data_IF_135500617140
#
_entry.id   IF_135500617140
#
_cell.length_a   1.000
_cell.length_b   1.000
_cell.length_c   1.000
_cell.angle_alpha   90.00
_cell.angle_beta   90.00
_cell.angle_gamma   90.00
#
_symmetry.space_group_name_H-M   'P 1'
#
loop_
_entity.id
_entity.type
_entity.pdbx_description
1 polymer ?
#
# COMPACT_ATOMS: atom_id res chain seq x y z
N UNK A 1 -8.75 -17.35 0.28
CA UNK A 1 -7.90 -16.25 -0.41
C UNK A 1 -6.21 -16.42 -0.15
N UNK A 2 -5.52 -15.61 -0.87
CA UNK A 2 -4.25 -14.83 -1.01
C UNK A 2 -4.27 -14.15 0.65
N UNK A 3 -3.81 -15.21 1.69
CA UNK A 3 -3.33 -14.10 3.63
C UNK A 3 -2.02 -13.71 2.93
N UNK A 4 -1.39 -13.79 2.13
CA UNK A 4 -0.20 -12.90 2.01
C UNK A 4 0.35 -12.60 0.69
N UNK A 5 1.37 -11.48 0.45
CA UNK A 5 2.03 -10.87 -1.04
C UNK A 5 2.30 -12.03 -1.70
N UNK A 6 2.02 -12.50 -3.15
CA UNK A 6 2.08 -13.49 -3.98
C UNK A 6 4.04 -13.78 -3.54
N UNK A 7 4.35 -12.21 -4.08
CA UNK A 7 6.04 -12.33 -3.75
C UNK A 7 6.46 -11.40 -2.39
N UNK A 8 7.57 -12.09 -1.75
CA UNK A 8 8.29 -11.15 -0.48
C UNK A 8 8.97 -9.90 -1.46
N UNK A 9 9.96 -10.04 -2.52
CA UNK A 9 10.63 -9.29 -2.47
C UNK A 9 10.62 -9.19 -3.74
N UNK A 10 10.30 -8.18 -4.85
CA UNK A 10 10.55 -8.05 -6.13
C UNK A 10 12.16 -7.45 -7.00
N UNK A 11 12.83 -8.33 -7.78
CA UNK A 11 14.15 -7.54 -8.22
C UNK A 11 14.03 -7.75 -9.63
N UNK A 12 13.07 -8.38 -10.04
CA UNK A 12 12.89 -8.91 -11.75
C UNK A 12 11.65 -7.76 -12.39
N UNK A 13 10.85 -8.64 -12.87
CA UNK A 13 9.79 -7.84 -13.66
C UNK A 13 8.32 -8.45 -13.48
N UNK A 14 7.58 -8.04 -13.33
CA UNK A 14 6.33 -8.66 -13.05
C UNK A 14 5.33 -7.88 -14.09
N UNK A 15 4.53 -8.55 -15.01
CA UNK A 15 3.53 -7.96 -16.12
C UNK A 15 2.19 -8.53 -16.37
N UNK A 16 1.58 -7.99 -16.68
CA UNK A 16 0.25 -8.18 -17.19
C UNK A 16 -0.40 -9.36 -16.42
N UNK A 17 -0.21 -9.27 -14.69
CA UNK A 17 -0.59 -10.12 -13.90
C UNK A 17 -2.29 -9.64 -13.57
N UNK A 18 -3.42 -10.40 -12.86
CA UNK A 18 -4.64 -9.82 -12.61
C UNK A 18 -4.03 -10.86 -11.60
N UNK A 19 -4.93 -10.19 -10.09
CA UNK A 19 -5.00 -11.07 -8.87
C UNK A 19 -6.60 -10.56 -8.44
N UNK A 20 -7.08 -11.67 -8.06
CA UNK A 20 -8.11 -11.24 -7.03
C UNK A 20 -7.90 -11.41 -5.80
N UNK A 21 -7.91 -10.45 -4.88
CA UNK A 21 -7.24 -10.89 -3.32
C UNK A 21 -8.54 -10.53 -2.62
N UNK A 22 -9.38 -11.35 -2.05
CA UNK A 22 -10.34 -11.28 -0.78
C UNK A 22 -9.77 -12.15 0.22
N UNK A 23 -9.37 -11.25 1.40
CA UNK A 23 -9.10 -11.90 2.99
C UNK A 23 -9.34 -10.61 3.98
N UNK A 24 -9.77 -11.39 4.87
CA UNK A 24 -10.02 -10.62 6.33
C UNK A 24 -9.62 -11.36 6.92
N UNK A 25 -8.05 -11.16 7.32
CA UNK A 25 -7.51 -11.91 8.54
C UNK A 25 -6.28 -10.59 8.92
N UNK A 26 -5.77 -11.34 10.13
CA UNK A 26 -4.65 -10.53 10.61
C UNK A 26 -3.33 -10.13 9.99
N UNK A 27 -3.37 -8.93 9.25
CA UNK A 27 -1.72 -8.75 9.14
C UNK A 27 -0.98 -8.23 9.94
N UNK A 28 0.63 -8.88 9.54
CA UNK A 28 1.80 -8.25 10.16
C UNK A 28 2.74 -7.41 9.13
N UNK A 29 3.52 -5.97 9.87
CA UNK A 29 4.24 -5.16 8.80
C UNK A 29 3.84 -4.96 7.22
N UNK A 30 4.49 -4.76 6.53
CA UNK A 30 4.52 -4.58 5.14
C UNK A 30 3.82 -5.29 4.25
N UNK A 31 2.59 -4.90 3.48
CA UNK A 31 2.05 -6.34 2.79
C UNK A 31 1.45 -4.93 1.92
N UNK A 32 1.16 -6.30 0.32
CA UNK A 32 0.81 -5.48 -0.90
C UNK A 32 0.23 -6.80 -1.65
N UNK A 33 -0.62 -6.74 -2.30
CA UNK A 33 -1.04 -7.97 -2.91
C UNK A 33 -0.25 -9.10 -4.41
N UNK A 34 0.44 -8.06 -4.27
CA UNK A 34 1.65 -8.30 -5.50
C UNK A 34 2.73 -8.78 -4.48
N UNK A 35 3.52 -7.66 -4.24
CA UNK A 35 4.43 -7.66 -3.64
C UNK A 35 4.68 -7.09 -2.39
N UNK A 36 5.79 -7.49 -1.32
CA UNK A 36 5.94 -7.06 -0.16
C UNK A 36 6.51 -5.55 -0.48
N UNK A 37 7.78 -5.88 -1.16
CA UNK A 37 8.96 -5.24 -1.19
C UNK A 37 9.15 -4.88 -2.95
N UNK A 38 8.96 -4.19 -3.43
CA UNK A 38 9.27 -3.86 -4.85
C UNK A 38 10.47 -2.88 -5.28
N UNK A 39 11.47 -4.13 -5.67
CA UNK A 39 13.16 -3.32 -6.02
C UNK A 39 13.17 -3.49 -7.62
N UNK A 40 12.19 -4.16 -8.69
CA UNK A 40 11.75 -4.31 -9.81
C UNK A 40 10.90 -3.38 -10.74
N UNK A 41 10.38 -4.28 -11.38
CA UNK A 41 9.37 -3.61 -11.99
C UNK A 41 8.00 -4.45 -12.36
N UNK A 42 7.31 -3.56 -11.96
CA UNK A 42 5.42 -4.11 -11.70
C UNK A 42 4.81 -3.39 -12.66
N UNK A 43 4.48 -3.87 -14.08
CA UNK A 43 3.67 -3.51 -15.03
C UNK A 43 2.12 -4.07 -15.34
N UNK A 44 1.65 -3.48 -16.24
CA UNK A 44 0.43 -3.55 -16.79
C UNK A 44 -0.45 -4.60 -15.34
N UNK A 45 -0.09 -4.46 -14.33
CA UNK A 45 -1.11 -5.14 -13.27
C UNK A 45 -2.50 -4.65 -12.81
N UNK A 46 -2.96 -5.87 -12.80
CA UNK A 46 -4.36 -5.26 -12.22
C UNK A 46 -4.95 -5.97 -10.57
N UNK A 47 -5.43 -5.55 -9.75
CA UNK A 47 -5.52 -6.24 -8.59
C UNK A 47 -7.06 -5.52 -8.35
N UNK A 48 -7.99 -6.81 -7.71
CA UNK A 48 -9.53 -6.60 -7.37
C UNK A 48 -9.74 -7.50 -6.13
N UNK A 49 -10.56 -7.10 -5.56
CA UNK A 49 -11.44 -7.51 -4.17
C UNK A 49 -11.00 -6.99 -3.26
N UNK A 50 -11.76 -7.30 -2.27
CA UNK A 50 -11.67 -6.69 -1.02
C UNK A 50 -10.69 -7.70 0.36
N UNK A 51 -10.00 -6.75 0.79
CA UNK A 51 -8.97 -6.65 2.23
C UNK A 51 -9.65 -5.58 3.10
N UNK A 52 -9.68 -6.59 4.35
CA UNK A 52 -10.42 -6.30 5.54
C UNK A 52 -8.78 -6.84 6.73
N UNK A 53 -9.52 -5.80 8.08
CA UNK A 53 -8.65 -7.21 8.97
C UNK A 53 -7.56 -6.25 10.14
N UNK A 54 -6.82 -6.59 10.58
CA UNK A 54 -5.73 -5.95 11.61
C UNK A 54 -4.58 -5.93 10.86
N UNK A 55 -4.06 -4.31 10.66
CA UNK A 55 -2.56 -4.47 10.67
C UNK A 55 -1.83 -4.08 11.98
N UNK A 56 -1.02 -4.62 12.27
CA UNK A 56 0.14 -4.39 13.61
C UNK A 56 1.63 -5.07 13.51
N UNK A 57 2.26 -4.68 14.46
CA UNK A 57 3.56 -5.07 14.38
C UNK A 57 3.91 -6.10 15.75
N UNK A 58 4.34 -7.18 15.32
CA UNK A 58 4.84 -7.76 16.20
C UNK A 58 5.90 -8.03 17.37
N UNK A 59 6.03 -6.85 17.90
CA UNK A 59 6.72 -6.73 18.68
C UNK A 59 7.99 -6.20 18.40
N UNK A 60 8.32 -6.12 17.17
CA UNK A 60 9.34 -5.00 15.94
C UNK A 60 9.19 -3.94 15.71
N UNK A 61 10.34 -3.02 15.75
CA UNK A 61 10.17 -1.86 15.10
C UNK A 61 9.60 -1.63 13.95
N UNK A 62 9.01 -2.30 12.97
CA UNK A 62 8.68 -2.18 11.60
C UNK A 62 7.14 -1.72 11.53
N UNK A 63 7.51 -0.26 10.92
CA UNK A 63 5.59 0.22 11.00
C UNK A 63 4.62 -0.58 9.78
N UNK A 64 3.30 -0.75 9.84
CA UNK A 64 2.42 -1.34 9.40
C UNK A 64 2.30 -0.39 7.51
N UNK A 65 2.67 -1.31 6.57
CA UNK A 65 2.63 -0.75 5.50
C UNK A 65 1.76 -1.65 4.46
N UNK A 66 0.64 -0.46 3.84
CA UNK A 66 -0.20 -1.26 2.81
C UNK A 66 -0.63 -0.73 1.55
N UNK A 67 -0.43 -1.50 0.23
CA UNK A 67 -0.58 -1.02 -1.02
C UNK A 67 -1.26 -1.73 -1.62
N UNK A 68 -2.12 -1.56 -2.49
CA UNK A 68 -2.69 -2.45 -3.50
C UNK A 68 -2.01 -3.29 -4.33
N UNK A 69 -0.74 -2.87 -4.62
CA UNK A 69 -0.11 -3.30 -5.40
C UNK A 69 1.29 -3.99 -4.90
N UNK A 70 2.03 -3.31 -3.85
CA UNK A 70 3.17 -3.46 -3.22
C UNK A 70 3.55 -2.39 -2.16
N UNK A 71 3.76 -3.01 -0.97
CA UNK A 71 3.70 -2.60 0.68
C UNK A 71 4.69 -1.18 0.25
N UNK A 72 5.99 -1.56 0.11
CA UNK A 72 6.80 -0.60 -0.06
C UNK A 72 7.28 -0.49 -1.41
N UNK A 73 7.23 0.27 -2.77
CA UNK A 73 8.26 0.47 -3.39
C UNK A 73 9.27 1.21 -3.21
N UNK A 74 10.57 0.62 -3.13
CA UNK A 74 11.65 1.12 -2.70
C UNK A 74 12.63 1.56 -3.85
N UNK A 75 13.93 2.01 -3.55
CA UNK A 75 13.99 3.49 -4.55
C UNK A 75 14.57 3.14 -6.00
N UNK A 76 14.98 1.66 -6.36
CA UNK A 76 14.50 1.10 -7.63
C UNK A 76 13.42 0.84 -8.33
N UNK A 77 12.37 0.52 -6.86
CA UNK A 77 11.36 0.00 -7.91
C UNK A 77 10.50 1.08 -8.59
N UNK A 78 9.61 0.67 -9.68
CA UNK A 78 8.76 1.22 -10.63
C UNK A 78 7.46 0.27 -10.52
N UNK A 79 6.68 1.10 -10.84
CA UNK A 79 5.09 0.82 -10.69
C UNK A 79 4.38 1.46 -12.03
N UNK A 80 4.15 0.72 -13.01
CA UNK A 80 3.89 1.36 -14.16
C UNK A 80 2.56 0.69 -14.51
N UNK A 81 1.35 1.54 -14.88
CA UNK A 81 0.16 1.23 -16.13
C UNK A 81 -0.61 0.39 -15.32
N UNK A 82 -0.23 0.16 -13.38
CA UNK A 82 -1.49 -0.53 -13.22
C UNK A 82 -2.36 -0.09 -12.55
N UNK A 83 -3.48 -0.75 -12.29
CA UNK A 83 -4.94 -0.83 -11.56
C UNK A 83 -5.10 -1.36 -10.41
N UNK A 84 -5.28 -0.54 -9.45
CA UNK A 84 -5.87 -1.47 -7.94
C UNK A 84 -7.61 -1.12 -7.72
N UNK A 85 -8.35 -2.29 -7.71
CA UNK A 85 -9.69 -2.22 -7.64
C UNK A 85 -10.10 -2.91 -6.07
N UNK A 86 -9.05 -2.43 -5.24
CA UNK A 86 -9.57 -2.80 -3.91
C UNK A 86 -10.40 -2.15 -3.24
N UNK A 87 -11.49 -2.55 -2.20
CA UNK A 87 -12.29 -2.36 -1.20
C UNK A 87 -10.60 -2.71 -0.02
N UNK A 88 -10.30 -1.64 0.48
CA UNK A 88 -9.70 -1.82 1.56
C UNK A 88 -9.98 -1.45 2.91
N UNK A 89 -10.45 -2.11 3.82
CA UNK A 89 -10.90 -2.18 5.70
C UNK A 89 -10.16 -2.50 6.37
N UNK A 90 -8.44 -1.40 6.92
CA UNK A 90 -8.17 -1.91 7.91
C UNK A 90 -8.45 -0.98 8.94
N UNK A 91 -8.10 -1.74 9.96
CA UNK A 91 -7.82 -1.30 11.46
C UNK A 91 -5.92 -1.46 11.85
N UNK A 92 -5.67 -0.47 12.17
CA UNK A 92 -4.37 -0.18 12.31
C UNK A 92 -3.89 -0.27 13.64
N UNK A 93 -2.94 -1.28 14.24
CA UNK A 93 -2.65 -0.96 15.78
C UNK A 93 -1.70 1.09 15.96
N UNK A 94 -1.33 1.28 17.20
CA UNK A 94 -1.38 2.22 17.58
C UNK A 94 0.15 2.65 17.49
N UNK A 95 0.43 3.07 15.69
CA UNK A 95 2.27 3.39 15.60
C UNK A 95 1.31 3.91 13.85
N UNK A 96 3.17 4.34 13.86
CA UNK A 96 3.01 5.01 12.79
C UNK A 96 2.47 4.50 11.36
N UNK A 97 1.80 4.76 10.61
CA UNK A 97 1.16 3.77 9.16
C UNK A 97 1.19 4.15 7.83
N UNK A 98 1.12 3.57 7.12
CA UNK A 98 1.06 3.69 5.79
C UNK A 98 0.29 2.94 4.86
N UNK A 99 -0.81 3.64 4.46
CA UNK A 99 -1.80 2.35 3.37
C UNK A 99 -2.16 3.09 1.81
N UNK A 100 -1.89 3.37 1.23
CA UNK A 100 -1.78 3.50 -0.19
C UNK A 100 -2.92 2.58 -0.74
N UNK A 101 -3.38 3.11 -2.19
CA UNK A 101 -4.04 2.73 -3.29
C UNK A 101 -3.48 1.61 -4.19
N UNK A 102 -2.45 1.97 -4.21
CA UNK A 102 -1.25 1.63 -4.88
C UNK A 102 0.33 1.09 -4.11
N UNK A 103 0.64 1.71 -3.39
CA UNK A 103 1.72 1.40 -2.40
C UNK A 103 1.71 2.28 -1.00
N UNK A 104 1.79 1.13 -0.09
CA UNK A 104 2.19 1.89 1.45
C UNK A 104 2.93 2.78 1.44
N UNK A 105 4.24 2.69 1.31
CA UNK A 105 5.54 3.82 1.33
C UNK A 105 6.13 3.21 -0.86
N UNK A 106 6.45 4.97 -1.10
CA UNK A 106 7.08 5.11 -2.13
C UNK A 106 7.94 5.55 -2.31
N UNK A 107 9.34 5.33 -2.36
CA UNK A 107 10.44 5.69 -2.82
C UNK A 107 11.10 5.68 -4.08
N UNK A 108 10.71 4.54 -4.38
CA UNK A 108 11.19 4.74 -6.30
C UNK A 108 9.75 5.46 -7.31
N UNK A 109 9.26 4.70 -8.67
CA UNK A 109 8.28 5.62 -9.70
C UNK A 109 7.11 4.69 -9.02
N UNK A 110 6.52 5.57 -8.76
CA UNK A 110 4.77 4.99 -9.60
C UNK A 110 4.07 6.10 -10.43
N UNK A 111 4.02 5.15 -11.64
CA UNK A 111 3.44 6.16 -13.25
C UNK A 111 2.21 5.65 -14.15
N UNK A 112 1.62 6.15 -14.42
CA UNK A 112 -0.16 6.08 -15.33
C UNK A 112 -0.78 4.93 -14.26
N UNK A 113 -0.59 5.02 -13.08
CA UNK A 113 -1.39 4.17 -11.94
C UNK A 113 -3.01 4.46 -11.67
N UNK A 114 -4.06 3.67 -11.61
CA UNK A 114 -5.29 3.85 -11.10
C UNK A 114 -5.40 3.08 -10.21
N UNK A 115 -6.07 3.91 -8.82
CA UNK A 115 -6.94 3.67 -7.62
C UNK A 115 -7.85 3.44 -7.78
N UNK A 116 -9.09 2.82 -7.69
CA UNK A 116 -10.59 3.20 -8.04
C UNK A 116 -11.49 2.36 -6.64
N UNK A 117 -10.94 1.53 -5.55
CA UNK A 117 -11.53 1.10 -4.57
C UNK A 117 -11.60 2.29 -3.59
N UNK A 118 -12.71 1.62 -2.33
CA UNK A 118 -13.11 2.54 -1.23
C UNK A 118 -11.42 2.23 -0.57
N UNK A 119 -10.83 2.98 0.65
CA UNK A 119 -10.13 3.19 1.15
C UNK A 119 -10.54 3.62 3.10
N UNK A 120 -10.67 2.54 3.38
CA UNK A 120 -11.45 3.05 4.94
C UNK A 120 -10.33 2.21 5.78
N UNK A 121 -9.65 3.02 6.72
CA UNK A 121 -8.81 3.17 7.57
C UNK A 121 -9.18 3.33 9.31
N UNK A 122 -9.12 2.64 10.04
CA UNK A 122 -9.27 3.04 11.60
C UNK A 122 -8.34 2.64 12.00
N UNK A 123 -7.70 3.17 13.16
CA UNK A 123 -6.88 3.42 14.38
C UNK A 123 -7.59 3.15 15.48
N UNK A 124 -6.73 1.92 15.89
CA UNK A 124 -7.06 1.74 17.68
C UNK A 124 -6.40 2.63 18.64
N UNK A 125 -6.91 2.63 20.14
CA UNK A 125 -6.68 3.66 21.08
C UNK A 125 -5.31 4.48 21.40
N UNK A 126 -5.06 5.01 21.87
CA UNK A 126 -3.55 5.53 22.01
C UNK A 126 -2.67 6.28 21.52
N UNK A 127 -2.58 7.43 20.38
CA UNK A 127 -2.45 7.98 19.30
C UNK A 127 -1.73 9.17 19.24
N UNK A 128 -0.45 9.03 19.51
CA UNK A 128 0.24 9.60 19.18
C UNK A 128 0.86 9.81 18.14
N UNK A 129 0.77 8.72 17.25
CA UNK A 129 1.12 8.24 16.02
C UNK A 129 1.07 8.71 14.61
N UNK A 130 1.07 8.91 13.69
CA UNK A 130 -0.27 9.24 12.31
C UNK A 130 -0.18 8.38 11.59
N UNK A 131 -1.28 7.71 11.48
CA UNK A 131 -1.63 7.50 9.94
C UNK A 131 -1.59 8.32 8.75
N UNK A 132 -0.88 7.67 7.93
CA UNK A 132 -0.80 8.19 6.29
C UNK A 132 -1.56 7.72 5.54
N UNK A 133 -2.69 7.85 4.99
CA UNK A 133 -3.12 7.53 4.07
C UNK A 133 -3.44 8.25 2.71
N UNK A 134 -3.25 7.58 1.78
CA UNK A 134 -3.18 8.32 0.00
C UNK A 134 -4.42 7.38 -1.09
N UNK A 135 -4.47 8.14 -1.73
CA UNK A 135 -5.42 7.14 -2.79
C UNK A 135 -4.47 6.77 -3.58
N UNK A 136 -3.19 7.19 -3.78
CA UNK A 136 -1.99 6.59 -4.88
C UNK A 136 -0.72 5.42 -3.87
N UNK A 137 -0.27 6.43 -2.98
CA UNK A 137 0.43 6.16 -2.08
C UNK A 137 0.14 6.45 -0.35
N UNK A 138 0.26 5.98 0.46
CA UNK A 138 0.22 6.74 2.04
C UNK A 138 1.56 7.80 1.46
N UNK A 139 2.68 7.34 1.40
CA UNK A 139 3.75 8.09 1.61
C UNK A 139 4.76 8.53 0.41
N UNK A 140 5.45 9.46 0.36
CA UNK A 140 6.41 9.62 -0.91
C UNK A 140 7.26 10.10 -0.14
N UNK A 141 8.06 9.21 0.03
CA UNK A 141 9.55 9.97 0.14
C UNK A 141 10.57 10.00 -0.29
N UNK A 142 12.16 10.31 -0.01
CA UNK A 142 12.96 10.44 -0.99
C UNK A 142 14.38 10.26 0.11
N UNK A 143 15.17 9.23 -0.42
CA UNK A 143 16.61 8.84 0.46
C UNK A 143 17.66 9.19 -0.43
N UNK A 144 18.12 10.25 0.17
CA UNK A 144 19.56 10.68 -0.51
C UNK A 144 19.66 11.92 -1.54
N UNK A 145 18.16 12.65 -1.48
CA UNK A 145 17.60 13.52 -2.30
C UNK A 145 17.33 12.98 -3.51
N UNK A 146 17.14 11.42 -3.77
CA UNK A 146 16.38 10.63 -5.42
C UNK A 146 15.14 10.10 -4.45
N UNK A 147 14.58 9.56 -5.37
CA UNK A 147 13.34 8.98 -5.41
C UNK A 147 12.17 9.73 -5.13
N UNK A 148 11.10 8.95 -4.88
CA UNK A 148 9.69 9.26 -4.56
C UNK A 148 9.17 10.29 -5.76
N UNK A 149 8.83 9.52 -6.70
CA UNK A 149 7.98 10.10 -7.84
C UNK A 149 6.93 9.71 -7.78
N UNK A 150 5.46 10.38 -8.58
CA UNK A 150 4.45 9.54 -8.95
C UNK A 150 3.91 10.91 -10.21
N UNK A 151 3.60 10.03 -11.13
CA UNK A 151 3.31 10.57 -12.26
C UNK A 151 1.84 9.99 -12.52
N UNK A 152 0.98 11.03 -13.48
CA UNK A 152 0.10 10.83 -14.00
C UNK A 152 -0.90 9.45 -13.69
N UNK A 153 -0.88 9.52 -12.48
CA UNK A 153 -1.76 9.05 -11.61
C UNK A 153 -2.86 9.35 -11.22
N UNK A 154 -4.47 8.26 -10.91
CA UNK A 154 -5.43 8.70 -10.89
C UNK A 154 -6.03 7.86 -9.44
N UNK A 155 -6.52 8.62 -8.35
CA UNK A 155 -7.73 7.56 -7.50
C UNK A 155 -8.84 8.34 -7.58
N UNK A 156 -10.34 7.62 -7.85
CA UNK A 156 -11.51 8.00 -8.07
C UNK A 156 -12.24 6.90 -7.35
N UNK A 157 -11.79 6.76 -6.15
CA UNK A 157 -12.37 5.98 -4.75
C UNK A 157 -12.77 6.96 -3.63
N UNK A 158 -13.03 6.50 -2.47
CA UNK A 158 -13.55 7.34 -1.18
C UNK A 158 -12.50 6.97 -0.20
N UNK A 159 -11.73 7.81 0.85
CA UNK A 159 -10.92 7.38 1.32
C UNK A 159 -11.94 8.04 2.92
N UNK A 160 -11.53 7.23 3.90
CA UNK A 160 -12.07 7.26 4.96
C UNK A 160 -11.17 7.10 5.89
N UNK A 161 -11.07 8.03 6.94
CA UNK A 161 -9.86 8.04 8.00
C UNK A 161 -10.61 7.93 9.52
N UNK A 162 -10.35 7.49 10.24
CA UNK A 162 -11.09 7.66 11.50
C UNK A 162 -9.43 7.13 12.65
N UNK A 163 -8.62 8.06 12.63
CA UNK A 163 -7.64 8.25 14.16
C UNK A 163 -7.27 9.70 14.59
N UNK A 164 -6.62 9.66 15.73
CA UNK A 164 -6.59 11.10 16.44
C UNK A 164 -5.36 11.69 15.83
N UNK A 165 -4.34 11.23 15.35
CA UNK A 165 -3.40 11.89 14.42
C UNK A 165 -3.67 11.25 13.11
N UNK A 166 -3.86 12.10 11.92
CA UNK A 166 -3.61 11.69 10.44
C UNK A 166 -3.42 12.42 9.71
N UNK A 167 -2.99 11.87 8.24
CA UNK A 167 -2.84 12.58 7.48
C UNK A 167 -3.39 11.95 5.84
N UNK A 168 -4.56 12.73 5.18
CA UNK A 168 -5.64 12.29 3.97
C UNK A 168 -4.50 12.79 2.99
N UNK A 169 -4.19 12.14 1.92
CA UNK A 169 -3.79 13.32 0.63
C UNK A 169 -4.74 12.17 -0.44
#
# INVERSE_FOLDING_TARGET
GLKKPLIAMNQGKIRNLRVVADFNDDMQNVQGVITQYNEGNIEDCMVTGTISGYMGGNGAVVYPEFGGIAGENALAGIIFGCTSKLNVNLTMAPMKSWVGGIAGLNIGTISKCVSTGTIRVTQTNGNEYPVYVGGIAGEIQKFGGMGGVLKECLHAGKITVTAANNCVG
#
